data_IF_064162089853
#
_entry.id   IF_064162089853
#
_cell.length_a   1.000
_cell.length_b   1.000
_cell.length_c   1.000
_cell.angle_alpha   90.00
_cell.angle_beta   90.00
_cell.angle_gamma   90.00
#
_symmetry.space_group_name_H-M   'P 1'
#
loop_
_entity.id
_entity.type
_entity.pdbx_description
1 polymer ?
#
# COMPACT_ATOMS: atom_id res chain seq x y z
N UNK A 1 9.35 -3.94 11.34
CA UNK A 1 8.81 -5.47 11.82
C UNK A 1 8.66 -6.71 11.07
N UNK A 2 8.94 -7.96 11.27
CA UNK A 2 8.61 -9.08 10.45
C UNK A 2 7.56 -9.30 9.57
N UNK A 3 7.65 -9.60 8.71
CA UNK A 3 6.82 -9.97 7.20
C UNK A 3 6.97 -11.28 7.09
N UNK A 4 5.65 -11.94 7.44
CA UNK A 4 5.37 -13.66 7.29
C UNK A 4 5.96 -13.78 5.82
N UNK A 5 6.76 -14.57 5.19
CA UNK A 5 6.90 -15.12 3.80
C UNK A 5 4.79 -15.47 3.18
N UNK A 6 4.12 -16.16 4.11
CA UNK A 6 2.79 -16.59 3.73
C UNK A 6 1.94 -15.31 2.99
N UNK A 7 2.10 -14.21 4.27
CA UNK A 7 1.46 -13.25 4.29
C UNK A 7 2.30 -12.21 3.00
N UNK A 8 3.22 -12.14 2.64
CA UNK A 8 3.55 -11.70 1.03
C UNK A 8 3.21 -12.02 0.33
N UNK A 9 2.93 -13.21 -0.12
CA UNK A 9 2.97 -14.28 -1.15
C UNK A 9 1.13 -13.90 -1.24
N UNK A 10 0.76 -13.86 -0.14
CA UNK A 10 -0.91 -13.37 -0.06
C UNK A 10 -1.31 -12.07 -1.00
N UNK A 11 -0.46 -11.25 -0.34
CA UNK A 11 -1.00 -9.70 -0.90
C UNK A 11 -0.58 -9.85 -2.31
N UNK A 12 0.81 -10.45 -2.97
CA UNK A 12 0.95 -10.42 -4.29
C UNK A 12 -0.22 -11.22 -5.14
N UNK A 13 -0.62 -12.23 -4.45
CA UNK A 13 -1.36 -12.57 -5.25
C UNK A 13 -2.90 -11.98 -5.05
N UNK A 14 -3.50 -11.37 -4.47
CA UNK A 14 -4.00 -10.55 -4.39
C UNK A 14 -4.25 -9.35 -5.07
N UNK A 15 -3.17 -9.33 -5.47
CA UNK A 15 -3.15 -7.77 -6.27
C UNK A 15 -2.50 -8.19 -7.46
N UNK A 16 -2.40 -9.04 -8.16
CA UNK A 16 -2.60 -9.93 -9.74
C UNK A 16 -3.47 -9.12 -10.54
N UNK A 17 -4.43 -8.46 -9.98
CA UNK A 17 -5.10 -7.63 -10.52
C UNK A 17 -5.06 -5.94 -11.16
N UNK A 18 -3.76 -6.04 -10.33
CA UNK A 18 -2.85 -4.78 -10.72
C UNK A 18 -2.32 -4.73 -11.95
N UNK A 19 -2.09 -5.53 -12.55
CA UNK A 19 -0.82 -5.76 -13.13
C UNK A 19 0.64 -6.69 -12.82
N UNK A 20 1.79 -6.83 -13.60
CA UNK A 20 2.81 -6.80 -12.96
C UNK A 20 3.65 -6.02 -11.54
N UNK A 21 4.00 -6.73 -10.94
CA UNK A 21 4.12 -6.02 -9.70
C UNK A 21 5.55 -6.38 -9.19
N UNK A 22 6.20 -5.69 -8.53
CA UNK A 22 7.64 -6.39 -8.20
C UNK A 22 7.83 -6.15 -6.00
N UNK A 23 8.51 -6.69 -5.18
CA UNK A 23 8.38 -6.48 -4.18
C UNK A 23 9.88 -6.38 -3.93
N UNK A 24 10.31 -5.42 -3.22
CA UNK A 24 11.45 -5.51 -2.31
C UNK A 24 11.62 -5.31 -0.52
N UNK A 25 12.70 -5.72 -0.20
CA UNK A 25 13.22 -5.65 1.11
C UNK A 25 13.04 -4.41 1.70
N UNK A 26 12.51 -3.60 2.31
CA UNK A 26 13.20 -2.30 3.18
C UNK A 26 12.21 -2.37 4.10
N UNK A 27 13.35 -1.34 5.43
CA UNK A 27 13.11 -1.32 6.65
C UNK A 27 12.09 -1.91 7.58
N UNK A 28 12.45 -3.31 7.36
CA UNK A 28 12.49 -4.63 8.25
C UNK A 28 10.67 -4.76 7.45
N UNK A 29 10.23 -4.17 6.45
CA UNK A 29 8.90 -4.84 6.00
C UNK A 29 9.54 -4.94 4.52
N UNK A 30 8.34 -4.82 3.14
CA UNK A 30 8.21 -5.50 1.77
C UNK A 30 7.50 -4.27 1.28
N UNK A 31 8.60 -3.52 0.44
CA UNK A 31 7.69 -2.73 -0.46
C UNK A 31 7.04 -3.03 -1.53
N UNK A 32 6.17 -2.78 -2.06
CA UNK A 32 5.59 -2.87 -3.70
C UNK A 32 5.83 -1.73 -4.70
N UNK A 33 6.37 -2.26 -5.37
CA UNK A 33 6.42 -1.74 -7.00
C UNK A 33 5.21 -2.03 -8.26
N UNK A 34 4.90 -0.99 -8.64
CA UNK A 34 4.13 -1.29 -10.14
C UNK A 34 5.42 -0.55 -10.75
N UNK A 35 5.95 -1.45 -11.87
CA UNK A 35 7.16 -0.93 -12.78
C UNK A 35 7.99 -0.10 -11.53
N UNK A 36 8.27 1.01 -11.66
CA UNK A 36 9.43 1.81 -11.14
C UNK A 36 8.37 2.75 -9.96
N UNK A 37 7.27 2.15 -9.80
CA UNK A 37 5.81 2.92 -8.94
C UNK A 37 6.24 2.48 -7.47
N UNK A 38 6.81 2.99 -6.49
CA UNK A 38 6.29 2.75 -4.85
C UNK A 38 5.03 2.75 -4.98
N UNK A 39 4.11 1.80 -4.51
CA UNK A 39 2.51 2.50 -3.86
C UNK A 39 2.30 2.01 -2.91
N UNK A 40 2.83 0.64 -2.55
CA UNK A 40 2.49 0.06 -1.16
C UNK A 40 3.52 -0.62 -0.02
N UNK A 41 3.14 -0.80 1.13
CA UNK A 41 4.11 -1.22 1.75
C UNK A 41 3.80 -2.55 2.90
N UNK A 42 4.10 -3.55 3.25
CA UNK A 42 3.84 -4.64 4.18
C UNK A 42 4.41 -4.25 5.40
N UNK A 43 3.85 -3.97 6.69
CA UNK A 43 4.92 -3.87 7.62
C UNK A 43 3.88 -4.54 8.91
N UNK A 44 4.77 -5.35 9.83
CA UNK A 44 4.43 -6.18 10.72
C UNK A 44 3.17 -7.02 10.11
N UNK A 45 2.74 -7.67 8.99
CA UNK A 45 1.87 -8.06 8.42
C UNK A 45 0.29 -7.29 7.81
N UNK A 46 0.99 -6.01 7.90
CA UNK A 46 -0.33 -5.10 7.42
C UNK A 46 0.29 -4.79 6.01
N UNK A 47 -1.08 -4.64 5.64
CA UNK A 47 -0.84 -3.97 3.72
C UNK A 47 -1.35 -2.39 3.98
N UNK A 48 -0.50 -1.63 3.86
CA UNK A 48 -0.75 -0.09 3.04
C UNK A 48 -0.39 0.17 2.26
N UNK A 49 -1.61 1.17 1.65
CA UNK A 49 -1.38 1.69 0.18
C UNK A 49 -1.30 3.32 0.43
N UNK A 50 -0.82 3.47 -0.84
CA UNK A 50 -0.62 5.25 -0.76
C UNK A 50 -1.74 5.76 -1.12
N UNK A 51 -1.63 7.28 -0.42
CA UNK A 51 -2.92 8.30 -0.43
C UNK A 51 -2.46 9.63 -0.62
N UNK A 52 -3.60 10.03 -1.27
CA UNK A 52 -3.21 11.09 -1.28
C UNK A 52 -5.13 12.12 -1.17
N UNK A 53 -5.58 12.88 -1.64
CA UNK A 53 -6.77 13.36 -1.26
C UNK A 53 -7.78 12.78 -1.72
N UNK A 54 -7.61 12.45 -3.62
CA UNK A 54 -8.43 11.92 -4.37
C UNK A 54 -8.99 10.34 -3.41
N UNK A 55 -8.20 9.51 -2.99
CA UNK A 55 -8.84 8.19 -2.23
C UNK A 55 -8.30 7.94 -1.00
N UNK A 56 -7.93 8.61 0.01
CA UNK A 56 -7.70 8.87 1.48
C UNK A 56 -9.36 8.70 2.10
N UNK A 57 -10.62 9.30 1.40
CA UNK A 57 -11.77 9.17 2.43
C UNK A 57 -12.21 7.82 2.37
N UNK A 58 -11.60 6.55 1.30
CA UNK A 58 -12.48 5.55 1.47
C UNK A 58 -11.89 4.79 2.09
N UNK A 59 -10.08 5.14 3.06
CA UNK A 59 -9.33 4.48 4.00
C UNK A 59 -10.36 4.75 5.03
N UNK A 60 -10.52 6.02 5.08
CA UNK A 60 -11.26 6.47 6.95
C UNK A 60 -12.49 6.00 6.59
N UNK A 61 -12.91 5.76 6.09
CA UNK A 61 -14.90 5.32 5.98
C UNK A 61 -14.45 3.93 6.59
N UNK A 62 -13.79 3.36 6.07
CA UNK A 62 -13.23 2.38 6.71
C UNK A 62 -12.83 2.05 7.89
N UNK A 63 -12.85 2.90 8.52
CA UNK A 63 -12.09 3.01 9.74
C UNK A 63 -10.45 2.90 9.64
N UNK A 64 -9.45 3.21 8.80
CA UNK A 64 -8.28 2.92 8.59
C UNK A 64 -7.35 3.94 9.25
N UNK A 65 -6.17 3.74 9.25
CA UNK A 65 -5.19 4.53 9.32
C UNK A 65 -3.64 4.71 9.13
N UNK A 66 -3.20 5.38 9.79
CA UNK A 66 -1.62 6.22 8.43
C UNK A 66 -0.55 5.21 8.95
N UNK A 67 0.01 5.12 8.09
CA UNK A 67 1.36 4.16 8.51
C UNK A 67 2.70 5.36 9.17
N UNK A 68 2.95 4.54 10.46
CA UNK A 68 3.54 5.02 11.12
C UNK A 68 5.26 4.44 11.30
N UNK A 69 5.87 4.74 10.43
CA UNK A 69 7.20 3.73 10.90
C UNK A 69 7.83 4.06 12.05
N UNK A 70 8.01 4.97 12.94
CA UNK A 70 8.27 5.32 13.93
C UNK A 70 7.13 5.12 15.58
N UNK A 71 5.83 4.77 14.72
CA UNK A 71 5.25 4.64 16.01
C UNK A 71 4.79 6.20 16.34
N UNK A 72 3.61 6.52 17.39
CA UNK A 72 3.10 7.81 17.69
C UNK A 72 4.29 8.62 17.18
N UNK A 73 5.31 8.56 17.25
CA UNK A 73 6.25 9.85 17.95
C UNK A 73 6.86 10.30 16.78
N UNK A 74 6.74 9.18 15.66
CA UNK A 74 7.54 9.53 14.27
C UNK A 74 6.21 10.54 13.35
N UNK A 75 6.98 10.97 12.60
CA UNK A 75 6.16 10.89 11.09
C UNK A 75 5.01 10.15 10.52
N UNK A 76 3.85 11.10 10.21
CA UNK A 76 2.78 9.82 9.56
C UNK A 76 3.36 9.81 7.71
N UNK A 77 3.33 8.87 7.49
CA UNK A 77 3.26 8.47 6.06
C UNK A 77 2.09 8.56 5.39
N UNK A 78 1.96 9.11 3.96
CA UNK A 78 0.99 9.02 3.13
C UNK A 78 0.29 7.59 2.64
N UNK A 79 0.44 6.80 3.50
CA UNK A 79 0.15 5.27 3.18
C UNK A 79 -1.28 5.27 4.74
N UNK A 80 -1.96 4.20 3.85
CA UNK A 80 -2.76 4.15 4.76
C UNK A 80 -3.38 2.43 4.55
N UNK A 81 -3.40 1.73 6.13
CA UNK A 81 -3.60 0.49 5.97
C UNK A 81 -4.95 0.16 5.36
N UNK A 82 -4.83 -1.14 4.91
CA UNK A 82 -6.00 -1.70 3.96
C UNK A 82 -7.01 -2.32 5.11
N UNK A 83 -8.52 -2.40 4.79
CA UNK A 83 -9.18 -3.17 6.04
C UNK A 83 -9.44 -4.73 5.59
N UNK A 84 -9.54 -5.14 6.19
CA UNK A 84 -9.28 -6.77 6.13
C UNK A 84 -10.24 -7.33 5.30
N UNK A 85 -11.59 -7.04 4.99
CA UNK A 85 -12.31 -7.25 4.01
C UNK A 85 -12.06 -6.62 2.86
N UNK A 86 -11.43 -5.68 2.41
CA UNK A 86 -10.60 -5.49 1.07
C UNK A 86 -9.55 -6.24 0.25
N UNK A 87 -8.73 -6.38 1.62
CA UNK A 87 -7.71 -7.17 1.45
C UNK A 87 -8.14 -8.63 0.81
N UNK A 88 -9.11 -9.64 1.29
CA UNK A 88 -9.74 -10.73 1.55
C UNK A 88 -10.42 -10.48 0.24
N UNK A 89 -11.30 -9.29 -0.43
CA UNK A 89 -11.59 -9.86 -1.87
C UNK A 89 -10.62 -9.08 -2.74
N UNK A 90 -10.07 -10.01 -3.59
CA UNK A 90 -9.23 -9.69 -4.92
C UNK A 90 -9.61 -8.61 -5.48
N UNK A 91 -11.31 -8.32 -6.21
CA UNK A 91 -11.21 -7.74 -7.04
C UNK A 91 -11.21 -6.39 -6.70
N UNK A 92 -11.85 -6.31 -5.13
CA UNK A 92 -12.01 -5.20 -4.58
C UNK A 92 -10.20 -4.55 -3.90
N UNK A 93 -9.37 -5.31 -3.95
CA UNK A 93 -8.39 -4.84 -3.57
C UNK A 93 -7.59 -4.31 -4.98
N UNK A 94 -8.05 -4.83 -5.72
CA UNK A 94 -7.04 -4.63 -6.94
C UNK A 94 -7.77 -3.30 -7.31
N UNK A 95 -8.98 -2.92 -7.07
CA UNK A 95 -9.55 -1.23 -7.37
C UNK A 95 -8.85 -0.55 -6.61
N UNK A 96 -8.65 -0.73 -5.26
CA UNK A 96 -7.94 -0.01 -4.60
C UNK A 96 -6.53 0.21 -4.89
N UNK A 97 -5.65 -0.99 -5.11
CA UNK A 97 -4.23 -1.01 -5.81
C UNK A 97 -4.03 0.00 -7.08
N UNK A 98 -4.84 0.01 -7.55
CA UNK A 98 -4.77 0.68 -9.10
C UNK A 98 -5.20 2.29 -8.80
N UNK A 99 -6.15 2.45 -7.59
CA UNK A 99 -5.98 4.01 -7.37
C UNK A 99 -4.75 4.03 -6.54
N UNK A 100 -4.32 3.49 -5.75
CA UNK A 100 -3.02 3.62 -5.03
C UNK A 100 -1.95 3.80 -6.28
N UNK A 101 -1.74 3.52 -7.18
CA UNK A 101 -0.48 3.31 -8.16
C UNK A 101 -1.03 4.55 -8.79
N UNK A 102 -1.85 5.20 -9.15
CA UNK A 102 -2.39 6.52 -9.98
C UNK A 102 -1.86 7.82 -8.76
N UNK A 103 -2.09 7.18 -7.26
CA UNK A 103 -1.77 7.94 -7.00
C UNK A 103 0.13 8.49 -6.70
N UNK A 104 0.23 7.58 -7.01
CA UNK A 104 1.83 7.14 -7.02
C UNK A 104 2.31 7.87 -8.40
N UNK A 105 1.81 7.43 -9.23
CA UNK A 105 2.43 7.51 -10.49
C UNK A 105 1.82 9.66 -10.32
N UNK A 106 1.08 10.32 -9.69
CA UNK A 106 0.79 11.57 -9.97
C UNK A 106 2.23 12.21 -8.98
N UNK A 107 2.28 11.50 -7.76
CA UNK A 107 3.21 12.16 -6.94
C UNK A 107 4.89 12.45 -7.48
N UNK A 108 5.39 11.18 -8.43
CA UNK A 108 6.31 11.14 -9.17
C UNK A 108 6.39 12.05 -10.35
N UNK A 109 4.98 12.54 -11.03
CA UNK A 109 5.13 13.08 -11.79
C UNK A 109 5.52 14.90 -11.71
N UNK A 110 4.77 15.15 -10.26
CA UNK A 110 4.90 16.14 -9.51
C UNK A 110 6.40 16.19 -8.98
N UNK A 111 6.77 15.22 -8.46
CA UNK A 111 8.44 15.32 -7.96
C UNK A 111 9.28 15.44 -9.27
N UNK A 112 8.96 15.34 -10.36
CA UNK A 112 10.14 15.56 -11.33
C UNK A 112 10.16 17.17 -12.08
N UNK A 113 9.31 17.41 -11.77
CA UNK A 113 9.51 19.16 -11.91
C UNK A 113 10.21 19.95 -11.38
#
# INVERSE_FOLDING_TARGET
>A
MAVSPGFADFVVEQLGGCGPIVTKRMFGGVGIYSGDVFFAIIDNDILYLKTDDSNRADFEAAGSGPFKPNGEAGETMMYYSVPVSVLEDADELAAWGRKAIAVAVAANSRKKR
#
